data_IF_120375226830
#
_entry.id   IF_120375226830
#
_cell.length_a   1.000
_cell.length_b   1.000
_cell.length_c   1.000
_cell.angle_alpha   90.00
_cell.angle_beta   90.00
_cell.angle_gamma   90.00
#
_symmetry.space_group_name_H-M   'P 1'
#
loop_
_entity.id
_entity.type
_entity.pdbx_description
1 polymer ?
#
# COMPACT_ATOMS: atom_id res chain seq x y z
N UNK A 1 -6.60 -42.77 29.16
CA UNK A 1 -5.17 -42.07 28.55
C UNK A 1 -5.15 -40.55 27.71
N UNK A 2 -4.92 -40.07 28.22
CA UNK A 2 -4.80 -38.46 27.58
C UNK A 2 -5.08 -37.98 26.22
N UNK A 3 -5.17 -36.98 25.96
CA UNK A 3 -6.13 -35.79 24.72
C UNK A 3 -4.42 -35.24 24.41
N UNK A 4 -4.22 -34.61 23.50
CA UNK A 4 -4.87 -33.35 23.16
C UNK A 4 -5.71 -33.11 21.61
N UNK A 5 -6.72 -32.00 21.99
CA UNK A 5 -6.39 -31.22 20.12
C UNK A 5 -8.01 -30.80 20.25
N UNK A 6 -8.44 -29.75 20.71
CA UNK A 6 -10.05 -29.29 20.14
C UNK A 6 -9.81 -28.60 18.75
N UNK A 7 -10.62 -28.58 17.83
CA UNK A 7 -10.47 -28.12 16.95
C UNK A 7 -10.68 -26.19 16.93
N UNK A 8 -9.26 -25.80 17.15
CA UNK A 8 -8.82 -24.17 17.24
C UNK A 8 -10.39 -23.36 16.55
N UNK A 9 -10.34 -22.14 16.87
CA UNK A 9 -11.00 -21.45 16.88
C UNK A 9 -11.70 -20.91 15.11
N UNK A 10 -12.66 -21.37 14.78
CA UNK A 10 -13.12 -20.90 13.36
C UNK A 10 -12.76 -19.28 12.79
N UNK A 11 -11.63 -19.19 11.91
CA UNK A 11 -10.98 -18.41 10.75
C UNK A 11 -10.60 -19.39 9.16
N UNK A 12 -11.21 -20.46 9.09
CA UNK A 12 -10.84 -20.99 8.04
C UNK A 12 -11.65 -20.75 6.71
N UNK A 13 -11.03 -19.12 6.43
CA UNK A 13 -11.05 -18.33 5.61
C UNK A 13 -10.44 -19.17 4.44
N UNK A 14 -10.96 -20.55 3.24
CA UNK A 14 -10.26 -21.06 2.30
C UNK A 14 -10.95 -19.68 1.30
N UNK A 15 -10.20 -18.41 0.87
CA UNK A 15 -10.85 -17.66 -0.04
C UNK A 15 -10.55 -18.74 -1.49
N UNK A 16 -11.31 -19.50 -1.95
CA UNK A 16 -11.35 -20.54 -2.90
C UNK A 16 -10.67 -20.14 -4.07
N UNK A 17 -9.46 -21.15 -4.15
CA UNK A 17 -8.73 -21.27 -5.35
C UNK A 17 -8.74 -20.93 -6.46
N UNK A 18 -9.13 -19.49 -6.64
CA UNK A 18 -8.52 -19.04 -8.16
C UNK A 18 -8.59 -18.24 -8.05
N UNK A 19 -7.53 -17.47 -8.59
CA UNK A 19 -6.37 -16.30 -8.10
C UNK A 19 -7.23 -14.88 -8.96
N UNK A 20 -8.57 -15.00 -9.18
CA UNK A 20 -8.86 -14.12 -9.80
C UNK A 20 -8.11 -12.27 -8.63
N UNK A 21 -7.18 -11.69 -9.72
CA UNK A 21 -6.62 -10.68 -9.39
C UNK A 21 -7.81 -9.71 -9.60
N UNK A 22 -7.38 -8.38 -8.46
CA UNK A 22 -8.25 -7.27 -8.07
C UNK A 22 -8.52 -6.68 -9.44
N UNK A 23 -9.30 -6.28 -9.92
CA UNK A 23 -9.73 -5.38 -11.17
C UNK A 23 -9.22 -3.38 -10.74
N UNK A 24 -9.55 -3.62 -9.14
CA UNK A 24 -9.31 -2.10 -8.64
C UNK A 24 -8.60 -2.15 -7.16
N UNK A 25 -7.35 -1.04 -7.05
CA UNK A 25 -7.10 -0.76 -5.67
C UNK A 25 -6.83 0.24 -5.21
N UNK A 26 -6.55 0.91 -3.59
CA UNK A 26 -6.81 1.89 -3.25
C UNK A 26 -5.27 1.26 -2.53
N UNK A 27 -4.20 2.51 -2.72
CA UNK A 27 -2.29 2.53 -2.28
C UNK A 27 -2.86 4.52 -1.19
N UNK A 28 -2.91 3.81 -0.23
CA UNK A 28 -2.34 5.13 0.86
C UNK A 28 -1.28 4.96 1.89
N UNK A 29 -0.24 6.30 1.10
CA UNK A 29 1.41 6.46 1.84
C UNK A 29 1.28 7.34 3.62
N UNK A 30 1.68 6.45 4.14
CA UNK A 30 1.92 7.28 5.25
C UNK A 30 2.94 7.88 5.63
N UNK A 31 3.19 9.19 6.04
CA UNK A 31 4.41 9.94 6.37
C UNK A 31 5.21 10.65 4.63
N UNK A 32 4.00 11.07 3.98
CA UNK A 32 4.11 11.75 2.81
C UNK A 32 4.10 10.99 1.63
N UNK A 33 3.95 11.27 0.72
CA UNK A 33 3.63 10.84 -0.83
C UNK A 33 4.22 11.73 -2.05
N UNK A 34 4.43 11.21 -3.07
CA UNK A 34 5.25 11.80 -4.00
C UNK A 34 4.38 11.89 -5.65
N UNK A 35 4.76 12.68 -6.33
CA UNK A 35 3.93 13.07 -7.83
C UNK A 35 4.70 11.72 -8.64
N UNK A 36 5.75 11.74 -8.45
CA UNK A 36 6.58 10.45 -9.24
C UNK A 36 6.23 8.69 -8.50
N UNK A 37 5.71 8.47 -7.35
CA UNK A 37 4.79 7.16 -6.66
C UNK A 37 3.50 7.57 -7.74
N UNK A 38 2.68 8.04 -7.57
CA UNK A 38 2.03 8.26 -8.34
C UNK A 38 1.99 8.01 -10.13
N UNK A 39 2.58 8.37 -10.81
CA UNK A 39 3.00 8.63 -12.07
C UNK A 39 3.97 7.08 -12.03
N UNK A 40 4.11 6.58 -11.24
CA UNK A 40 4.95 4.85 -11.43
C UNK A 40 3.67 3.94 -11.46
N UNK A 41 2.79 4.49 -10.57
CA UNK A 41 1.29 3.58 -10.40
C UNK A 41 0.58 3.69 -11.93
N UNK A 42 0.17 5.21 -12.01
CA UNK A 42 -0.57 5.35 -13.38
C UNK A 42 0.52 4.30 -14.88
N UNK A 43 1.64 4.52 -14.95
CA UNK A 43 2.04 3.63 -15.72
C UNK A 43 2.13 2.08 -15.32
N UNK A 44 2.08 1.49 -14.63
CA UNK A 44 1.61 0.30 -14.27
C UNK A 44 0.59 0.11 -14.68
N UNK A 45 -0.17 0.99 -14.09
CA UNK A 45 -1.96 0.59 -14.74
C UNK A 45 -1.87 0.49 -15.90
N UNK A 46 -1.41 1.30 -17.01
CA UNK A 46 -1.43 1.53 -18.48
C UNK A 46 -0.75 0.59 -19.40
N UNK A 47 0.37 -0.51 -18.47
CA UNK A 47 1.12 -1.49 -18.77
C UNK A 47 0.44 -2.54 -18.61
N UNK A 48 -0.11 -2.78 -17.40
CA UNK A 48 -0.95 -4.46 -16.95
C UNK A 48 -2.33 -4.06 -17.47
N UNK A 49 -3.00 -3.12 -17.86
CA UNK A 49 -4.57 -2.95 -17.95
C UNK A 49 -4.93 -3.16 -19.37
N UNK A 50 -4.34 -4.10 -20.21
CA UNK A 50 -4.63 -4.86 -21.93
C UNK A 50 -6.00 -5.45 -21.59
N UNK A 51 -6.09 -6.26 -22.41
CA UNK A 51 -7.40 -7.19 -22.71
C UNK A 51 -8.06 -8.21 -21.92
N UNK A 52 -7.63 -8.17 -20.64
CA UNK A 52 -8.00 -9.05 -19.93
C UNK A 52 -8.43 -8.22 -18.86
N UNK A 53 -8.44 -6.90 -18.17
CA UNK A 53 -9.39 -6.11 -17.52
C UNK A 53 -8.81 -5.08 -16.89
N UNK A 54 -9.45 -3.72 -17.50
CA UNK A 54 -9.39 -2.77 -16.96
C UNK A 54 -9.18 -2.32 -15.51
N UNK A 55 -7.58 -2.52 -15.30
CA UNK A 55 -7.00 -1.96 -14.18
C UNK A 55 -7.63 -0.51 -13.70
N UNK A 56 -8.06 -0.33 -12.21
CA UNK A 56 -7.68 1.24 -11.76
C UNK A 56 -7.05 0.94 -10.22
N UNK A 57 -6.13 2.15 -10.20
CA UNK A 57 -5.58 2.34 -8.82
C UNK A 57 -5.94 3.65 -8.62
N UNK A 58 -6.54 4.17 -7.26
CA UNK A 58 -6.28 5.13 -6.69
C UNK A 58 -5.22 5.43 -5.41
N UNK A 59 -4.50 5.95 -5.67
CA UNK A 59 -3.48 7.13 -5.01
C UNK A 59 -3.87 8.19 -3.96
N UNK A 60 -2.98 7.99 -2.38
CA UNK A 60 -3.29 8.74 -1.58
C UNK A 60 -2.43 8.98 -0.68
N UNK A 61 -2.07 9.68 0.22
CA UNK A 61 -0.67 9.90 1.45
C UNK A 61 -1.72 10.59 2.35
N UNK A 62 -0.94 10.79 3.26
CA UNK A 62 -1.11 12.21 4.26
C UNK A 62 -0.75 13.62 4.19
N UNK A 63 0.38 13.51 2.78
CA UNK A 63 0.95 14.45 2.12
C UNK A 63 1.38 14.57 0.97
N UNK A 64 1.13 15.64 0.23
CA UNK A 64 1.96 15.28 -1.55
C UNK A 64 3.33 16.11 -0.92
N UNK A 65 4.87 15.52 -1.02
CA UNK A 65 5.70 16.82 -0.77
C UNK A 65 6.93 16.10 -1.84
N UNK A 66 7.21 17.19 -2.44
CA UNK A 66 8.58 17.36 -3.13
C UNK A 66 9.69 16.40 -2.48
N UNK A 67 10.98 16.55 -3.31
CA UNK A 67 11.88 16.27 -2.53
C UNK A 67 12.64 17.13 -1.70
N UNK A 68 12.14 18.65 -2.09
CA UNK A 68 12.78 19.83 -0.86
C UNK A 68 12.36 19.16 0.20
N UNK A 69 10.93 19.76 0.42
CA UNK A 69 10.14 19.95 1.42
C UNK A 69 10.05 18.59 2.53
N UNK A 70 10.28 16.98 1.74
CA UNK A 70 10.43 16.30 2.69
C UNK A 70 12.06 16.28 3.47
N UNK A 71 12.87 16.53 2.75
CA UNK A 71 14.45 16.87 3.29
C UNK A 71 13.77 17.84 4.90
N UNK A 72 13.54 19.16 4.46
CA UNK A 72 13.47 20.26 5.08
C UNK A 72 12.37 20.33 6.24
N UNK A 73 11.22 19.98 5.98
CA UNK A 73 10.25 20.27 6.71
C UNK A 73 9.78 18.98 7.62
N UNK A 74 10.35 17.54 6.86
CA UNK A 74 10.02 16.27 7.83
C UNK A 74 11.21 15.90 8.34
N UNK A 75 12.20 15.36 7.49
CA UNK A 75 13.44 14.92 8.18
C UNK A 75 14.61 16.15 9.13
N UNK A 76 14.69 17.19 8.67
CA UNK A 76 15.06 18.32 9.65
C UNK A 76 14.47 18.48 10.67
N UNK A 77 13.15 18.78 10.65
CA UNK A 77 12.62 18.87 11.55
C UNK A 77 12.87 17.70 12.84
N UNK A 78 12.63 16.49 11.93
CA UNK A 78 12.67 15.49 13.49
C UNK A 78 14.05 15.72 13.62
N UNK A 79 14.98 15.92 13.25
CA UNK A 79 16.50 15.80 13.37
C UNK A 79 17.04 17.12 14.25
N UNK A 80 16.21 17.75 14.48
CA UNK A 80 16.31 19.02 15.35
C UNK A 80 15.55 18.40 16.69
N UNK A 81 14.41 18.23 16.80
CA UNK A 81 13.54 17.50 17.55
C UNK A 81 14.22 16.13 18.70
N UNK A 82 15.07 15.06 18.11
CA UNK A 82 15.73 14.16 18.30
C UNK A 82 17.02 14.89 19.37
N UNK A 83 17.29 15.46 18.55
CA UNK A 83 18.43 16.64 19.00
C UNK A 83 18.62 17.66 20.54
N UNK A 84 17.27 17.87 20.42
CA UNK A 84 16.65 18.00 21.93
C UNK A 84 16.56 17.24 22.96
#
# INVERSE_FOLDING_TARGET
QGGPGGPGAGTGASFGQRRQGFSEAIVFTVGGGSMDEYGNLQEWVARTGGDRARKRVVYGSTDLLNAQAFLEQELNTLGREVAS
#
